data_IF_293020126116
#
_entry.id   IF_293020126116
#
_cell.length_a   1.000
_cell.length_b   1.000
_cell.length_c   1.000
_cell.angle_alpha   90.00
_cell.angle_beta   90.00
_cell.angle_gamma   90.00
#
_symmetry.space_group_name_H-M   'P 1'
#
loop_
_entity.id
_entity.type
_entity.pdbx_description
1 polymer ?
#
# COMPACT_ATOMS: atom_id res chain seq x y z
N UNK A 1 -16.21 19.12 23.78
CA UNK A 1 -15.04 19.14 23.25
C UNK A 1 -14.98 18.53 21.53
N UNK A 2 -13.89 19.17 21.03
CA UNK A 2 -13.74 18.63 19.96
C UNK A 2 -13.02 17.04 19.24
N UNK A 3 -13.03 16.70 18.17
CA UNK A 3 -12.18 15.62 18.62
C UNK A 3 -10.88 15.46 18.08
N UNK A 4 -10.71 16.60 17.33
CA UNK A 4 -9.11 17.08 17.62
C UNK A 4 -8.63 16.98 18.91
N UNK A 5 -8.87 17.58 20.52
CA UNK A 5 -8.53 16.74 21.54
C UNK A 5 -8.22 15.45 21.93
N UNK A 6 -8.96 14.44 21.33
CA UNK A 6 -8.70 13.03 21.70
C UNK A 6 -7.28 12.67 20.46
N UNK A 7 -6.97 11.43 21.55
CA UNK A 7 -6.19 10.86 20.89
C UNK A 7 -6.87 9.77 20.13
N UNK A 8 -6.77 10.19 18.70
CA UNK A 8 -7.49 9.11 17.49
C UNK A 8 -6.85 8.05 17.29
N UNK A 9 -7.76 7.08 17.42
CA UNK A 9 -7.50 5.54 16.83
C UNK A 9 -7.74 5.59 15.24
N UNK A 10 -6.57 5.38 14.62
CA UNK A 10 -6.88 5.24 13.21
C UNK A 10 -8.17 3.89 13.32
N UNK A 11 -9.30 4.02 12.09
CA UNK A 11 -10.16 3.02 11.61
C UNK A 11 -9.28 1.44 10.97
N UNK A 12 -9.89 0.32 11.61
CA UNK A 12 -9.34 -1.05 11.14
C UNK A 12 -8.94 -1.00 9.98
N UNK A 13 -9.32 -0.59 8.87
CA UNK A 13 -8.55 -0.76 7.51
C UNK A 13 -7.14 -0.11 7.40
N UNK A 14 -7.21 1.10 8.30
CA UNK A 14 -5.93 2.22 8.37
C UNK A 14 -5.25 1.22 9.16
N UNK A 15 -5.24 0.99 10.09
CA UNK A 15 -4.42 0.14 11.27
C UNK A 15 -3.47 -1.05 10.85
N UNK A 16 -4.84 -1.98 9.85
CA UNK A 16 -3.94 -3.13 10.17
C UNK A 16 -4.75 -3.78 8.43
N UNK A 17 -4.32 -2.89 7.57
CA UNK A 17 -4.66 -3.20 6.08
C UNK A 17 -4.53 -4.21 5.23
N UNK A 18 -3.15 -5.34 5.85
CA UNK A 18 -3.38 -6.40 5.71
C UNK A 18 -4.28 -7.46 6.03
N UNK A 19 -4.96 -7.19 7.04
CA UNK A 19 -6.53 -7.78 7.16
C UNK A 19 -7.55 -7.69 6.63
N UNK A 20 -8.49 -8.50 5.28
CA UNK A 20 -9.43 -8.19 4.54
C UNK A 20 -10.63 -8.28 5.57
N UNK A 21 -11.48 -7.30 5.43
CA UNK A 21 -12.89 -7.17 6.64
C UNK A 21 -13.56 -8.71 7.27
N UNK A 22 -13.30 -9.68 6.17
CA UNK A 22 -14.44 -10.69 6.60
C UNK A 22 -13.57 -12.36 6.83
N UNK A 23 -12.13 -11.25 7.08
CA UNK A 23 -10.89 -12.55 7.49
C UNK A 23 -11.09 -12.66 8.90
N UNK A 24 -10.40 -13.63 9.29
CA UNK A 24 -10.35 -14.73 10.62
C UNK A 24 -9.21 -13.76 11.05
N UNK A 25 -8.50 -13.37 10.98
CA UNK A 25 -7.80 -12.22 11.66
C UNK A 25 -8.49 -11.26 12.03
N UNK A 26 -9.41 -10.81 11.92
CA UNK A 26 -10.49 -10.16 12.89
C UNK A 26 -11.17 -10.88 14.48
N UNK A 27 -11.21 -12.16 14.42
CA UNK A 27 -11.56 -13.03 15.08
C UNK A 27 -10.33 -13.59 16.27
N UNK A 28 -9.40 -13.60 15.85
CA UNK A 28 -7.74 -14.76 16.44
C UNK A 28 -7.09 -13.32 16.40
N UNK A 29 -6.12 -13.51 17.26
CA UNK A 29 -4.88 -12.62 17.68
C UNK A 29 -5.01 -11.31 17.49
N UNK A 30 -3.89 -10.50 17.07
CA UNK A 30 -3.63 -9.18 17.00
C UNK A 30 -4.99 -8.35 16.66
N UNK A 31 -5.71 -8.65 15.30
CA UNK A 31 -6.65 -7.95 14.92
C UNK A 31 -7.99 -7.89 15.69
N UNK A 32 -8.15 -9.38 16.56
CA UNK A 32 -9.40 -8.90 17.51
C UNK A 32 -8.77 -8.26 18.62
N UNK A 33 -7.74 -8.20 19.14
CA UNK A 33 -7.15 -7.17 20.20
C UNK A 33 -7.51 -5.99 19.46
N UNK A 34 -7.14 -5.56 18.49
CA UNK A 34 -7.60 -4.28 17.96
C UNK A 34 -8.95 -3.76 17.78
N UNK A 35 -9.64 -4.52 17.33
CA UNK A 35 -11.49 -4.68 16.77
C UNK A 35 -11.89 -4.00 18.47
N UNK A 36 -11.82 -5.03 19.15
CA UNK A 36 -12.06 -4.63 21.05
C UNK A 36 -11.51 -3.13 21.13
N UNK A 37 -10.37 -3.01 21.35
CA UNK A 37 -10.03 -1.74 21.57
C UNK A 37 -10.69 -0.38 21.13
N UNK A 38 -10.53 -0.98 19.17
CA UNK A 38 -11.09 0.45 19.10
C UNK A 38 -12.88 0.19 18.96
N UNK A 39 -13.45 -0.94 19.71
CA UNK A 39 -14.76 -0.37 19.54
C UNK A 39 -15.09 0.14 20.97
N UNK A 40 -13.72 -0.31 22.07
CA UNK A 40 -14.22 0.34 23.44
C UNK A 40 -14.06 1.69 23.44
N UNK A 41 -12.50 2.13 22.31
CA UNK A 41 -12.50 3.93 22.29
C UNK A 41 -13.69 4.34 21.62
N UNK A 42 -14.43 3.99 20.06
CA UNK A 42 -15.32 4.07 19.93
C UNK A 42 -16.92 4.82 20.65
N UNK A 43 -17.25 3.84 21.53
CA UNK A 43 -18.10 4.23 22.74
C UNK A 43 -17.65 4.97 23.56
N UNK A 44 -16.70 5.59 23.82
CA UNK A 44 -16.09 6.74 24.05
C UNK A 44 -16.54 8.15 23.52
N UNK A 45 -17.28 7.84 22.43
CA UNK A 45 -17.19 8.94 21.48
C UNK A 45 -18.94 10.02 21.91
N UNK A 46 -19.32 10.80 21.92
CA UNK A 46 -20.47 11.58 21.76
C UNK A 46 -21.13 11.47 20.30
N UNK A 47 -22.26 11.69 19.59
CA UNK A 47 -22.86 10.84 18.65
C UNK A 47 -22.15 12.12 17.35
N UNK A 48 -21.66 12.94 17.99
CA UNK A 48 -21.16 14.11 16.99
C UNK A 48 -19.69 13.80 16.54
N UNK A 49 -18.91 13.48 18.27
CA UNK A 49 -18.04 13.21 17.60
C UNK A 49 -17.40 12.14 16.77
N UNK A 50 -18.65 11.02 16.68
CA UNK A 50 -18.75 10.26 15.71
C UNK A 50 -19.00 9.89 14.61
N UNK A 51 -19.50 11.02 14.32
CA UNK A 51 -19.90 11.79 13.44
C UNK A 51 -19.20 12.48 12.80
N UNK A 52 -18.44 13.12 13.18
CA UNK A 52 -17.29 13.85 12.86
C UNK A 52 -16.16 13.03 12.79
N UNK A 53 -15.37 11.66 13.48
CA UNK A 53 -15.16 10.73 12.91
C UNK A 53 -15.15 9.93 11.62
N UNK A 54 -16.67 9.94 11.64
CA UNK A 54 -17.07 8.99 9.97
C UNK A 54 -16.43 9.64 8.66
N UNK A 55 -16.83 10.63 9.19
CA UNK A 55 -16.40 12.24 7.61
C UNK A 55 -14.73 11.78 7.99
N UNK A 56 -13.96 11.90 8.58
CA UNK A 56 -12.64 12.23 8.54
C UNK A 56 -11.99 11.17 8.37
N UNK A 57 -12.93 9.40 8.53
CA UNK A 57 -12.46 8.62 8.00
C UNK A 57 -13.73 7.53 7.32
N UNK A 58 -13.80 8.10 6.32
CA UNK A 58 -15.11 7.10 5.19
C UNK A 58 -14.84 5.97 5.17
N UNK A 59 -15.41 4.91 4.70
CA UNK A 59 -15.48 3.76 4.39
C UNK A 59 -14.72 3.70 3.01
N UNK A 60 -14.07 2.81 3.13
CA UNK A 60 -13.39 2.36 1.70
C UNK A 60 -14.72 1.24 0.98
N UNK A 61 -14.43 0.89 0.08
CA UNK A 61 -15.09 0.17 -0.90
C UNK A 61 -15.63 -1.38 -0.20
N UNK A 62 -14.23 -1.63 -0.03
CA UNK A 62 -14.19 -3.23 0.73
C UNK A 62 -14.41 -3.03 1.86
N UNK A 63 -14.83 -1.88 2.98
CA UNK A 63 -15.61 -1.67 4.08
C UNK A 63 -16.72 -1.80 3.99
N UNK A 64 -17.52 -1.32 2.82
CA UNK A 64 -19.03 -0.73 3.12
C UNK A 64 -20.28 -1.26 3.37
N UNK A 65 -20.66 -0.16 4.42
CA UNK A 65 -21.59 -0.79 5.21
C UNK A 65 -21.31 -0.87 6.96
N UNK A 66 -19.64 -0.76 6.72
CA UNK A 66 -18.94 -1.20 8.33
C UNK A 66 -19.59 -0.29 8.90
N UNK A 67 -19.90 1.25 8.70
CA UNK A 67 -20.64 1.91 9.88
C UNK A 67 -21.83 1.96 10.02
N UNK A 68 -22.52 0.97 9.38
CA UNK A 68 -24.14 0.83 9.79
C UNK A 68 -24.81 -0.45 10.19
N UNK A 69 -23.30 -1.12 10.56
CA UNK A 69 -23.64 -2.77 10.54
C UNK A 69 -24.34 -3.89 9.53
N UNK A 70 -24.41 -3.35 8.31
CA UNK A 70 -24.41 -3.54 7.18
C UNK A 70 -23.68 -4.93 6.62
N UNK A 71 -24.26 -6.06 6.62
CA UNK A 71 -23.73 -6.88 6.00
C UNK A 71 -24.32 -6.92 4.38
N UNK A 72 -23.32 -6.42 3.53
CA UNK A 72 -23.97 -6.23 2.61
C UNK A 72 -24.37 -7.62 1.29
N UNK A 73 -22.96 -8.69 2.35
CA UNK A 73 -23.31 -10.03 1.17
C UNK A 73 -22.22 -10.07 -0.26
N UNK A 74 -21.39 -8.17 0.06
CA UNK A 74 -20.95 -7.99 -1.69
C UNK A 74 -19.18 -9.31 -1.39
N UNK A 75 -19.16 -9.81 -2.37
CA UNK A 75 -18.22 -10.34 -2.29
C UNK A 75 -17.02 -10.20 -3.31
N UNK A 76 -16.44 -9.06 -2.48
CA UNK A 76 -15.54 -8.31 -3.24
C UNK A 76 -14.32 -8.94 -4.00
N UNK A 77 -14.17 -8.41 -5.52
CA UNK A 77 -12.98 -9.24 -5.58
C UNK A 77 -11.67 -8.59 -5.02
N UNK A 78 -10.49 -9.44 -5.31
CA UNK A 78 -9.25 -8.51 -5.75
C UNK A 78 -8.09 -7.52 -5.43
N UNK A 79 -9.67 -7.09 -6.72
CA UNK A 79 -9.13 -5.87 -7.43
C UNK A 79 -9.75 -5.14 -7.05
N UNK A 80 -10.96 -4.69 -5.84
CA UNK A 80 -11.70 -3.96 -5.47
C UNK A 80 -11.01 -3.48 -4.21
N UNK A 81 -10.96 -4.99 -3.52
CA UNK A 81 -9.67 -4.77 -1.99
C UNK A 81 -8.47 -3.58 -2.42
N UNK A 82 -7.64 -3.65 -3.87
CA UNK A 82 -6.47 -2.81 -4.18
C UNK A 82 -7.11 -1.65 -3.97
N UNK A 83 -8.03 -0.74 -4.87
CA UNK A 83 -8.30 0.19 -5.19
C UNK A 83 -8.65 1.12 -3.84
N UNK A 84 -9.06 0.48 -3.15
CA UNK A 84 -9.66 1.48 -2.43
C UNK A 84 -9.08 1.18 -0.48
N UNK A 85 -7.50 0.42 -0.43
CA UNK A 85 -7.11 0.08 0.64
C UNK A 85 -6.40 1.83 1.37
N UNK A 86 -6.71 2.74 0.44
CA UNK A 86 -5.90 3.90 1.47
C UNK A 86 -6.53 5.50 0.77
N UNK A 87 -6.98 5.47 -0.32
CA UNK A 87 -7.21 6.80 -1.64
C UNK A 87 -8.55 6.51 -2.15
N UNK A 88 -9.96 6.97 -1.48
CA UNK A 88 -10.99 7.34 -2.42
C UNK A 88 -10.80 7.21 -3.77
N UNK A 89 -9.55 7.97 -4.56
CA UNK A 89 -9.62 8.31 -5.63
C UNK A 89 -8.47 7.30 -6.43
N UNK A 90 -8.16 6.16 -5.62
CA UNK A 90 -7.15 5.40 -6.01
C UNK A 90 -5.67 5.76 -6.93
N UNK A 91 -5.68 6.79 -7.08
CA UNK A 91 -4.56 7.79 -7.54
C UNK A 91 -3.71 8.47 -6.92
N UNK A 92 -1.98 8.51 -7.18
CA UNK A 92 -1.25 9.11 -6.47
C UNK A 92 -1.90 10.34 -5.83
N UNK A 93 -1.56 10.77 -5.12
CA UNK A 93 -1.91 12.61 -4.28
C UNK A 93 -0.65 13.37 -5.30
N UNK A 94 0.47 12.95 -4.95
CA UNK A 94 1.76 13.90 -5.68
C UNK A 94 2.05 12.62 -6.82
N UNK A 95 2.01 13.93 -7.90
CA UNK A 95 2.28 13.24 -9.38
C UNK A 95 3.63 14.12 -9.92
N UNK A 96 4.15 13.54 -11.33
CA UNK A 96 5.35 14.64 -11.61
C UNK A 96 4.50 15.72 -12.10
N UNK A 97 3.80 15.68 -12.88
CA UNK A 97 3.44 16.86 -13.23
C UNK A 97 2.79 17.74 -11.93
N UNK A 98 2.57 17.48 -10.94
CA UNK A 98 2.64 18.24 -9.45
C UNK A 98 3.70 18.87 -9.37
N UNK A 99 4.77 17.92 -9.26
CA UNK A 99 6.36 18.65 -9.12
C UNK A 99 6.77 19.99 -9.91
N UNK A 100 6.59 19.45 -11.19
CA UNK A 100 6.98 20.41 -12.36
C UNK A 100 5.88 21.52 -11.78
N UNK A 101 4.34 21.64 -12.12
CA UNK A 101 3.99 23.28 -11.39
C UNK A 101 4.54 23.75 -10.17
N UNK A 102 4.67 22.89 -8.45
CA UNK A 102 5.52 23.40 -8.26
C UNK A 102 6.72 24.11 -8.34
N UNK A 103 7.47 23.45 -8.96
CA UNK A 103 8.55 24.15 -9.38
C UNK A 103 8.19 25.68 -10.80
N UNK A 104 7.85 25.38 -11.41
CA UNK A 104 7.11 27.07 -12.19
C UNK A 104 6.69 27.58 -11.42
N UNK A 105 5.85 27.30 -10.20
CA UNK A 105 5.37 28.35 -9.27
C UNK A 105 6.86 29.29 -8.25
N UNK A 106 7.95 28.48 -8.18
CA UNK A 106 9.41 29.02 -7.32
C UNK A 106 9.05 28.28 -6.38
N UNK A 107 7.85 27.70 -5.75
CA UNK A 107 7.96 26.21 -4.47
C UNK A 107 8.82 25.29 -4.76
N UNK A 108 9.99 25.61 -4.17
CA UNK A 108 11.09 24.52 -4.31
C UNK A 108 10.81 23.39 -3.15
N UNK A 109 10.69 21.92 -3.52
CA UNK A 109 11.13 21.18 -2.60
C UNK A 109 12.18 20.27 -2.45
N UNK A 110 12.44 19.62 -1.41
CA UNK A 110 13.80 18.99 -0.93
C UNK A 110 13.05 17.64 -1.78
N UNK A 111 14.27 17.22 -2.88
CA UNK A 111 14.27 16.06 -3.41
C UNK A 111 15.42 14.87 -2.84
N UNK A 112 14.70 13.71 -2.20
CA UNK A 112 15.23 12.16 -2.05
C UNK A 112 15.08 11.74 -3.60
N UNK A 113 16.24 11.78 -4.28
CA UNK A 113 16.90 10.87 -5.30
C UNK A 113 17.11 9.82 -5.14
N UNK A 114 16.63 8.82 -5.62
CA UNK A 114 17.44 7.37 -5.41
C UNK A 114 17.68 6.58 -6.77
N UNK A 115 18.44 5.93 -7.03
CA UNK A 115 18.40 5.13 -8.03
C UNK A 115 19.56 3.80 -7.51
N UNK A 116 18.95 2.62 -8.37
CA UNK A 116 19.55 1.47 -8.55
C UNK A 116 18.91 0.23 -6.67
N UNK A 117 19.05 -0.63 -6.68
CA UNK A 117 18.66 -1.50 -6.15
C UNK A 117 19.92 -2.20 -4.88
N UNK A 118 21.33 -1.76 -4.63
CA UNK A 118 22.20 -2.53 -4.24
C UNK A 118 22.43 -1.89 -3.22
N UNK A 119 22.91 -3.16 -1.75
CA UNK A 119 23.38 -2.29 -0.84
C UNK A 119 24.73 -1.99 -1.09
N UNK A 120 25.52 -0.89 -0.09
CA UNK A 120 26.38 -0.09 -0.03
C UNK A 120 27.63 -1.04 0.29
N UNK A 121 29.01 -0.80 0.13
CA UNK A 121 30.01 -1.49 0.23
C UNK A 121 29.91 -2.02 1.39
N UNK A 122 29.88 -0.98 2.15
CA UNK A 122 30.04 -1.60 3.82
C UNK A 122 29.03 -2.00 4.27
N UNK A 123 27.46 -2.54 3.86
CA UNK A 123 26.26 -2.64 4.39
C UNK A 123 25.88 -1.90 4.48
N UNK A 124 26.07 -0.81 4.84
CA UNK A 124 24.87 0.44 5.16
C UNK A 124 24.02 0.57 4.61
N UNK A 125 22.86 0.93 5.08
CA UNK A 125 21.11 1.56 4.38
C UNK A 125 21.48 2.70 3.88
N UNK A 126 21.03 2.36 2.73
CA UNK A 126 21.33 3.76 1.74
C UNK A 126 20.11 4.03 1.02
N UNK A 127 19.91 5.15 0.23
CA UNK A 127 18.39 5.56 -0.76
C UNK A 127 17.99 4.47 -1.54
N UNK A 128 18.89 3.45 -1.39
CA UNK A 128 18.82 2.49 -2.64
C UNK A 128 17.73 1.48 -2.17
N UNK A 129 17.10 1.36 -0.81
CA UNK A 129 16.03 0.48 -0.18
C UNK A 129 15.14 0.86 -0.69
N UNK A 130 14.14 2.41 -1.32
CA UNK A 130 13.11 2.78 -1.45
C UNK A 130 13.31 2.55 -2.95
N UNK A 131 14.27 1.28 -3.20
CA UNK A 131 13.69 1.40 -5.05
C UNK A 131 12.87 -0.32 -4.43
N UNK A 132 12.09 -0.61 -5.60
CA UNK A 132 11.15 -1.57 -5.71
C UNK A 132 11.99 -2.86 -5.74
N UNK A 133 13.10 -3.20 -6.58
CA UNK A 133 13.96 -4.33 -6.42
C UNK A 133 14.87 -4.61 -5.26
N UNK A 134 14.78 -3.53 -4.22
CA UNK A 134 15.72 -3.84 -2.86
C UNK A 134 15.28 -4.96 -2.11
N UNK A 135 15.91 -6.00 -2.31
CA UNK A 135 15.57 -7.26 -1.31
C UNK A 135 15.73 -7.75 -0.01
N UNK A 136 14.25 -7.54 0.26
CA UNK A 136 14.02 -7.46 1.77
C UNK A 136 12.64 -8.11 1.68
N UNK A 137 12.68 -9.15 2.49
CA UNK A 137 11.54 -10.01 3.07
C UNK A 137 10.24 -9.56 3.48
N UNK A 138 9.11 -9.73 3.11
CA UNK A 138 7.79 -9.10 3.47
C UNK A 138 6.91 -10.20 3.14
N UNK A 139 5.87 -9.71 3.92
CA UNK A 139 4.39 -11.44 3.81
C UNK A 139 3.23 -9.98 3.88
N UNK A 140 2.19 -10.81 3.41
CA UNK A 140 1.00 -10.72 3.34
C UNK A 140 0.67 -11.71 4.09
N UNK A 141 -0.79 -11.86 4.32
CA UNK A 141 -1.72 -13.07 4.89
C UNK A 141 -1.36 -14.19 4.07
N UNK A 142 -0.97 -14.27 2.52
CA UNK A 142 -1.39 -15.13 1.57
C UNK A 142 -0.30 -16.12 0.93
N UNK A 143 0.83 -14.98 1.47
CA UNK A 143 2.49 -15.13 0.11
C UNK A 143 3.34 -14.48 1.17
N UNK A 144 4.76 -14.64 1.08
CA UNK A 144 6.07 -14.27 1.24
C UNK A 144 6.51 -13.91 -0.27
N UNK A 145 7.43 -12.76 -0.10
CA UNK A 145 7.87 -11.63 -1.40
C UNK A 145 8.80 -11.17 -0.58
N UNK A 146 10.36 -11.37 -1.90
CA UNK A 146 11.29 -10.90 -2.20
C UNK A 146 11.53 -9.06 -2.55
N UNK A 147 10.65 -8.87 -2.79
CA UNK A 147 10.65 -8.03 -3.44
C UNK A 147 9.19 -6.91 -4.20
N UNK A 148 9.01 -5.64 -4.08
CA UNK A 148 7.56 -5.31 -3.94
C UNK A 148 7.38 -5.06 -5.22
N UNK A 149 8.16 -5.48 -6.39
CA UNK A 149 8.25 -5.68 -7.40
C UNK A 149 7.42 -6.77 -8.00
N UNK A 150 8.17 -8.08 -7.37
CA UNK A 150 7.49 -9.60 -7.59
C UNK A 150 6.10 -9.32 -6.87
N UNK A 151 5.77 -8.81 -5.66
CA UNK A 151 4.55 -8.26 -4.96
C UNK A 151 3.89 -7.64 -6.68
N UNK A 152 4.07 -6.50 -6.93
CA UNK A 152 3.02 -6.14 -8.23
C UNK A 152 3.32 -6.77 -9.21
N UNK A 153 4.14 -7.53 -9.67
CA UNK A 153 4.01 -8.96 -10.90
C UNK A 153 2.42 -10.40 -10.27
N UNK A 154 3.10 -10.73 -9.46
CA UNK A 154 2.06 -11.70 -8.74
C UNK A 154 0.65 -10.55 -8.34
N UNK A 155 0.78 -9.72 -7.87
CA UNK A 155 -0.92 -8.87 -7.77
C UNK A 155 -1.42 -8.54 -9.46
N UNK A 156 -0.60 -8.33 -10.49
CA UNK A 156 -1.12 -8.35 -11.63
C UNK A 156 -1.85 -9.40 -12.59
N UNK A 157 -1.05 -11.14 -11.65
CA UNK A 157 -1.00 -11.97 -12.32
C UNK A 157 -2.83 -12.36 -11.60
N UNK A 158 -2.63 -12.09 -10.26
CA UNK A 158 -4.04 -12.29 -9.80
C UNK A 158 -5.30 -11.46 -10.00
N UNK A 159 -4.70 -10.29 -10.46
CA UNK A 159 -6.01 -9.08 -10.95
C UNK A 159 -6.62 -9.74 -12.44
N UNK A 160 -5.95 -10.21 -13.15
CA UNK A 160 -5.95 -10.84 -14.22
C UNK A 160 -6.53 -12.57 -14.27
N UNK A 161 -7.07 -13.10 -13.21
CA UNK A 161 -6.84 -14.34 -12.90
C UNK A 161 -5.58 -15.37 -13.69
N UNK A 162 -4.03 -15.21 -13.87
CA UNK A 162 -3.58 -16.27 -14.00
C UNK A 162 -2.68 -16.44 -13.14
N UNK A 163 -3.34 -17.40 -12.03
CA UNK A 163 -2.56 -18.10 -11.09
C UNK A 163 -1.07 -18.94 -11.45
N UNK A 164 -1.43 -19.68 -12.75
CA UNK A 164 -0.15 -20.40 -12.90
C UNK A 164 0.77 -18.80 -13.32
N UNK A 165 0.78 -18.46 -13.64
CA UNK A 165 1.89 -17.42 -13.53
C UNK A 165 1.96 -16.68 -12.34
N UNK A 166 1.06 -16.22 -11.71
CA UNK A 166 1.36 -16.07 -10.40
C UNK A 166 2.10 -16.77 -9.25
N UNK A 167 1.75 -18.00 -9.49
CA UNK A 167 2.71 -19.19 -8.99
C UNK A 167 4.27 -19.32 -9.29
N UNK A 168 4.30 -19.23 -10.66
CA UNK A 168 5.92 -19.30 -11.36
C UNK A 168 6.46 -18.05 -10.68
N UNK A 169 5.74 -16.40 -10.39
CA UNK A 169 6.38 -15.14 -10.06
C UNK A 169 7.03 -15.88 -8.55
N UNK A 170 5.70 -16.26 -7.97
CA UNK A 170 5.81 -16.30 -6.35
C UNK A 170 7.43 -17.28 -6.00
N UNK A 171 7.25 -18.26 -7.21
CA UNK A 171 8.42 -19.17 -6.56
C UNK A 171 9.95 -18.71 -7.21
N UNK A 172 10.36 -17.60 -8.46
CA UNK A 172 11.16 -17.01 -8.71
C UNK A 172 12.01 -15.78 -7.68
N UNK A 173 13.34 -16.05 -7.73
CA UNK A 173 14.00 -15.24 -7.14
C UNK A 173 14.55 -14.04 -7.89
N UNK A 174 14.81 -14.49 -9.05
CA UNK A 174 15.20 -13.78 -10.15
C UNK A 174 14.93 -12.22 -10.66
N UNK A 175 14.93 -11.14 -10.58
CA UNK A 175 14.15 -9.92 -10.60
C UNK A 175 14.33 -9.85 -12.52
N UNK A 176 15.28 -10.35 -13.45
CA UNK A 176 14.84 -10.17 -14.70
C UNK A 176 13.75 -11.22 -15.02
N UNK A 177 14.01 -12.64 -14.36
CA UNK A 177 12.88 -13.23 -14.69
C UNK A 177 11.38 -12.80 -14.19
N UNK A 178 11.38 -12.38 -13.06
CA UNK A 178 9.82 -11.99 -12.83
C UNK A 178 9.27 -10.92 -13.67
N UNK A 179 10.00 -10.36 -13.90
CA UNK A 179 9.94 -9.01 -14.59
C UNK A 179 9.10 -9.84 -16.30
N UNK A 180 10.09 -10.69 -16.57
CA UNK A 180 9.37 -11.26 -17.97
C UNK A 180 8.26 -12.06 -17.73
N UNK A 181 8.07 -12.74 -16.88
CA UNK A 181 6.77 -13.14 -16.29
C UNK A 181 6.26 -12.09 -16.28
N UNK A 182 6.23 -11.11 -15.45
CA UNK A 182 4.98 -10.34 -15.37
C UNK A 182 4.52 -9.73 -16.74
N UNK A 183 5.78 -9.82 -17.78
CA UNK A 183 4.92 -9.14 -19.32
C UNK A 183 4.08 -10.09 -19.80
N UNK A 184 4.66 -11.47 -19.32
CA UNK A 184 3.54 -12.69 -20.12
C UNK A 184 1.63 -13.04 -19.58
N UNK A 185 1.56 -12.18 -18.56
CA UNK A 185 0.73 -12.45 -17.93
C UNK A 185 -0.77 -12.52 -18.63
N UNK A 186 -1.57 -13.40 -18.89
CA UNK A 186 -2.36 -13.75 -19.66
C UNK A 186 -3.76 -12.81 -19.20
N UNK A 187 -4.50 -12.46 -20.14
CA UNK A 187 -6.12 -11.65 -20.12
C UNK A 187 -5.71 -10.07 -19.55
N UNK A 188 -4.57 -9.50 -19.87
CA UNK A 188 -3.88 -8.08 -19.11
C UNK A 188 -4.65 -7.47 -20.11
N UNK A 189 -5.12 -5.96 -19.45
CA UNK A 189 -6.34 -5.17 -20.06
C UNK A 189 -5.68 -4.06 -19.34
N UNK A 190 -5.06 -2.93 -20.40
CA UNK A 190 -4.47 -2.31 -20.02
C UNK A 190 -5.34 -0.54 -19.12
N UNK A 191 -6.54 -1.02 -19.39
CA UNK A 191 -7.21 0.08 -18.68
C UNK A 191 -7.51 -0.43 -17.19
N UNK A 192 -7.65 -1.40 -17.38
CA UNK A 192 -8.06 -2.41 -15.66
C UNK A 192 -6.73 -2.03 -15.27
N UNK A 193 -5.47 -2.39 -15.48
CA UNK A 193 -4.15 -2.21 -14.67
C UNK A 193 -4.25 -0.72 -14.37
N UNK A 194 -4.17 0.53 -14.96
CA UNK A 194 -3.88 1.76 -14.98
C UNK A 194 -4.93 1.94 -13.57
N UNK A 195 -6.08 1.15 -13.36
CA UNK A 195 -6.97 1.35 -12.65
C UNK A 195 -6.42 1.12 -11.18
N UNK A 196 -5.90 -0.44 -10.90
CA UNK A 196 -5.21 -1.02 -9.86
C UNK A 196 -4.18 -0.86 -9.64
N UNK A 197 -3.01 -0.92 -10.77
CA UNK A 197 -1.71 -0.78 -10.54
C UNK A 197 -1.28 0.45 -9.38
N UNK A 198 -1.90 1.34 -8.82
CA UNK A 198 -0.93 2.18 -7.97
C UNK A 198 -1.51 1.57 -6.67
N UNK A 199 -2.30 1.07 -6.52
CA UNK A 199 -2.96 0.47 -5.62
C UNK A 199 -2.19 -0.68 -4.85
N UNK A 200 -2.17 -1.61 -6.06
CA UNK A 200 -0.92 -2.32 -5.95
C UNK A 200 0.62 -2.32 -5.18
N UNK A 201 0.77 -1.36 -5.74
CA UNK A 201 2.50 -0.82 -5.71
C UNK A 201 2.18 -0.38 -4.02
N UNK A 202 1.15 0.55 -3.70
CA UNK A 202 1.31 0.86 -2.60
C UNK A 202 1.23 -0.06 -1.74
N UNK A 203 0.33 -1.16 -1.80
CA UNK A 203 0.12 -2.08 -0.41
C UNK A 203 1.85 -2.66 -0.36
N UNK A 204 2.48 -3.07 -1.82
CA UNK A 204 3.56 -3.80 -1.42
C UNK A 204 4.62 -2.93 -0.55
N UNK A 205 4.82 -1.30 -1.46
CA UNK A 205 5.88 -0.84 0.01
C UNK A 205 5.12 -0.47 1.73
N UNK A 206 3.77 -0.26 1.18
CA UNK A 206 3.33 -0.28 3.14
C UNK A 206 4.06 -1.81 3.62
N UNK A 207 3.54 -3.00 2.69
CA UNK A 207 3.84 -4.63 3.84
C UNK A 207 5.81 -3.96 3.73
N UNK A 208 6.75 -3.84 2.81
CA UNK A 208 7.60 -3.88 2.71
C UNK A 208 8.33 -2.89 3.98
N UNK A 209 7.77 -1.49 4.09
CA UNK A 209 8.31 -0.83 5.21
C UNK A 209 7.54 -0.77 6.59
N UNK A 210 6.27 -1.03 6.93
CA UNK A 210 5.62 -1.27 7.80
C UNK A 210 6.50 -3.04 8.82
N UNK A 211 6.64 -4.08 8.09
CA UNK A 211 7.16 -4.65 8.64
C UNK A 211 9.07 -4.69 9.11
N UNK A 212 9.90 -4.26 7.95
CA UNK A 212 10.81 -4.28 8.46
C UNK A 212 11.43 -2.94 9.35
N UNK A 213 12.01 -2.69 10.44
CA UNK A 213 12.40 -1.34 11.13
C UNK A 213 13.38 -0.58 10.87
N UNK A 214 13.89 -1.13 10.04
CA UNK A 214 15.38 -0.16 9.89
C UNK A 214 15.02 0.45 8.51
N UNK A 215 14.39 -0.37 7.36
CA UNK A 215 12.85 0.45 6.19
C UNK A 215 12.48 1.23 6.70
N UNK A 216 11.63 1.49 8.08
CA UNK A 216 10.49 2.20 8.10
C UNK A 216 11.33 3.28 9.00
N UNK A 217 12.46 3.39 9.50
CA UNK A 217 13.48 4.24 10.08
C UNK A 217 14.14 5.21 9.17
N UNK A 218 14.53 4.48 7.93
CA UNK A 218 15.19 5.34 7.14
C UNK A 218 13.91 6.27 6.16
N UNK A 219 12.88 5.42 5.97
CA UNK A 219 11.80 6.09 4.85
C UNK A 219 11.02 7.52 5.76
N UNK A 220 11.14 7.47 7.51
CA UNK A 220 10.52 7.92 8.02
C UNK A 220 11.63 9.32 8.36
N UNK A 221 12.93 8.79 7.96
CA UNK A 221 14.52 9.92 8.11
C UNK A 221 13.98 10.86 6.86
N UNK A 222 13.28 10.54 6.03
CA UNK A 222 13.73 11.38 4.48
C UNK A 222 12.30 12.58 5.13
N UNK A 223 11.54 12.47 5.97
CA UNK A 223 10.83 13.61 6.20
C UNK A 223 9.54 14.46 5.25
N UNK A 224 9.45 15.56 4.86
CA UNK A 224 8.80 16.09 3.72
C UNK A 224 9.48 15.68 2.25
N UNK A 225 10.48 15.56 2.15
CA UNK A 225 11.12 15.33 0.93
C UNK A 225 10.47 14.42 0.17
N UNK A 226 10.12 14.78 -1.31
CA UNK A 226 9.52 14.53 -2.22
C UNK A 226 10.42 13.22 -2.98
N UNK A 227 9.90 11.91 -2.83
CA UNK A 227 11.12 10.29 -3.34
C UNK A 227 10.92 10.62 -4.36
N UNK A 228 11.91 10.47 -5.75
CA UNK A 228 11.87 10.38 -6.56
C UNK A 228 12.54 9.38 -7.46
N UNK A 229 12.78 8.26 -7.99
CA UNK A 229 13.42 7.24 -8.61
C UNK A 229 14.25 8.13 -9.58
N UNK A 230 15.26 8.29 -9.89
CA UNK A 230 15.63 9.44 -10.54
C UNK A 230 16.58 7.80 -11.46
N UNK A 231 15.47 7.30 -12.04
CA UNK A 231 15.89 6.36 -13.22
C UNK A 231 15.86 6.95 -14.63
N UNK A 232 17.03 6.84 -15.46
CA UNK A 232 17.14 7.58 -16.54
C UNK A 232 16.56 6.47 -18.17
N UNK A 233 15.79 5.59 -17.42
CA UNK A 233 15.46 4.20 -18.15
C UNK A 233 13.37 3.84 -18.16
N UNK A 234 12.88 4.49 -17.06
CA UNK A 234 11.78 4.30 -16.13
C UNK A 234 10.96 5.38 -16.53
N UNK A 235 10.28 5.87 -17.88
CA UNK A 235 9.04 7.00 -17.73
C UNK A 235 8.19 6.84 -16.99
N UNK A 236 7.62 5.69 -16.29
CA UNK A 236 6.18 5.32 -15.89
C UNK A 236 6.24 5.59 -14.24
N UNK A 237 7.40 5.35 -13.75
CA UNK A 237 7.79 4.99 -12.49
C UNK A 237 9.15 5.98 -11.84
N UNK A 238 10.00 6.16 -12.90
CA UNK A 238 11.12 7.38 -12.59
C UNK A 238 10.90 8.52 -12.86
#
# INVERSE_FOLDING_TARGET
MALQDKKIMPPPWLAHREIERYSIGWRMGYGEDYIDRFGTWLDTLSPEERAEYRALFPEPVTWKGWWDNEDTGEVLTHGDFLVEAWRPEGRPKYTRQWLQQEFAAGRRRELCLFWGHQPAQDGQLTKSCLSQWWMEDFYTMADSYLYTEQYMMAGKAQLFGDEERRKEILACSDPKQIKALGRKVRGFDQKVWDKFKYAIVLNGNWCKFSQNRELREFLLSTGDSVLVEASPYDAIWG
#
